data_IF_906550871835
#
_entry.id   IF_906550871835
#
_cell.length_a   1.000
_cell.length_b   1.000
_cell.length_c   1.000
_cell.angle_alpha   90.00
_cell.angle_beta   90.00
_cell.angle_gamma   90.00
#
_symmetry.space_group_name_H-M   'P 1'
#
loop_
_entity.id
_entity.type
_entity.pdbx_description
1 polymer ?
#
# COMPACT_ATOMS: atom_id res chain seq x y z
N UNK A 1 14.91 68.73 1.48
CA UNK A 1 14.01 69.96 2.25
C UNK A 1 13.31 68.41 2.23
N UNK A 2 13.07 67.64 3.59
CA UNK A 2 12.80 66.75 4.54
C UNK A 2 11.58 65.64 3.81
N UNK A 3 11.86 64.07 3.55
CA UNK A 3 11.18 63.53 3.46
C UNK A 3 10.21 62.81 4.63
N UNK A 4 8.84 62.71 4.35
CA UNK A 4 8.11 62.39 5.79
C UNK A 4 7.29 60.96 4.82
N UNK A 5 7.45 59.70 5.93
CA UNK A 5 6.40 58.27 6.37
C UNK A 5 5.63 59.26 6.65
N UNK A 6 3.97 58.18 6.95
CA UNK A 6 3.44 57.44 7.37
C UNK A 6 1.91 56.77 7.13
N UNK A 7 1.53 55.66 7.18
CA UNK A 7 1.84 54.96 7.90
C UNK A 7 0.44 53.56 7.76
N UNK A 8 0.84 52.69 7.23
CA UNK A 8 0.43 51.16 6.84
C UNK A 8 -0.93 50.99 8.68
N UNK A 9 -2.17 51.43 8.09
CA UNK A 9 -2.91 50.14 9.51
C UNK A 9 -3.55 48.91 8.82
N UNK A 10 -3.14 47.88 9.71
CA UNK A 10 -3.62 46.59 9.37
C UNK A 10 -4.39 46.57 10.49
N UNK A 11 -5.60 46.45 10.05
CA UNK A 11 -6.67 45.66 10.66
C UNK A 11 -6.82 44.06 11.08
N UNK A 12 -6.85 43.63 12.06
CA UNK A 12 -6.76 42.44 12.30
C UNK A 12 -8.14 42.00 12.58
N UNK A 13 -9.00 41.56 11.75
CA UNK A 13 -10.39 41.16 12.15
C UNK A 13 -9.66 39.88 12.67
N UNK A 14 -9.46 39.48 13.87
CA UNK A 14 -10.23 37.64 14.79
C UNK A 14 -11.35 37.23 14.24
N UNK A 15 -11.94 36.64 12.87
CA UNK A 15 -12.75 35.96 12.76
C UNK A 15 -12.66 34.22 13.75
N UNK A 16 -13.29 33.73 14.28
CA UNK A 16 -13.52 32.75 14.89
C UNK A 16 -13.83 31.71 14.05
N UNK A 17 -12.52 30.74 13.59
CA UNK A 17 -13.90 29.54 12.70
C UNK A 17 -14.19 28.76 13.72
N UNK A 18 -15.61 28.42 13.44
CA UNK A 18 -16.21 26.91 14.02
C UNK A 18 -15.82 25.76 13.44
N UNK A 19 -15.46 24.96 14.08
CA UNK A 19 -15.15 23.42 13.19
C UNK A 19 -16.61 22.76 13.01
N UNK A 20 -16.97 22.59 12.01
CA UNK A 20 -17.88 22.28 11.60
C UNK A 20 -17.74 20.86 11.13
N UNK A 21 -17.83 19.61 11.52
CA UNK A 21 -17.72 18.13 11.53
C UNK A 21 -18.36 18.20 9.68
N UNK A 22 -17.49 17.44 8.85
CA UNK A 22 -18.00 17.55 7.40
C UNK A 22 -17.88 15.97 7.10
N UNK A 23 -19.05 15.62 8.07
CA UNK A 23 -19.33 13.44 7.08
C UNK A 23 -20.46 13.91 5.97
N UNK A 24 -19.71 14.00 4.56
CA UNK A 24 -20.51 13.98 3.37
C UNK A 24 -20.21 12.59 2.80
N UNK A 25 -22.02 11.79 3.06
CA UNK A 25 -21.92 11.15 1.63
C UNK A 25 -22.73 11.65 0.90
N UNK A 26 -22.90 10.70 -0.10
CA UNK A 26 -22.76 10.72 -1.87
C UNK A 26 -23.42 11.57 -2.10
N UNK A 27 -23.19 12.90 -2.92
CA UNK A 27 -23.89 13.97 -3.54
C UNK A 27 -24.96 13.73 -4.25
N UNK A 28 -26.33 14.34 -3.79
CA UNK A 28 -27.64 14.18 -4.69
C UNK A 28 -26.89 15.24 -5.88
N UNK A 29 -27.12 14.81 -7.28
CA UNK A 29 -26.99 15.87 -7.96
C UNK A 29 -28.36 17.13 -7.80
N UNK A 30 -27.41 18.21 -7.16
CA UNK A 30 -28.30 19.54 -7.14
C UNK A 30 -28.52 19.70 -8.58
N UNK A 31 -29.66 20.45 -8.92
CA UNK A 31 -30.13 20.99 -9.95
C UNK A 31 -29.18 22.49 -10.43
N UNK A 32 -28.63 22.64 -9.17
CA UNK A 32 -27.80 24.60 -8.85
C UNK A 32 -26.22 24.48 -9.88
N UNK A 33 -26.20 23.56 -10.52
CA UNK A 33 -24.90 23.23 -11.36
C UNK A 33 -24.75 23.94 -13.04
N UNK A 34 -23.90 24.33 -13.12
CA UNK A 34 -23.86 25.26 -14.99
C UNK A 34 -23.37 23.97 -15.96
N UNK A 35 -24.88 24.56 -16.84
CA UNK A 35 -24.81 23.25 -18.27
C UNK A 35 -24.23 24.25 -18.99
N UNK A 36 -23.05 23.45 -19.80
CA UNK A 36 -21.59 24.13 -20.81
C UNK A 36 -22.54 23.63 -21.93
N UNK A 37 -23.06 25.08 -23.11
CA UNK A 37 -22.95 24.95 -24.08
C UNK A 37 -22.50 23.74 -25.04
N UNK A 38 -20.96 24.00 -24.73
CA UNK A 38 -20.04 22.69 -25.34
C UNK A 38 -19.47 21.71 -23.62
N UNK A 39 -19.85 20.96 -23.19
CA UNK A 39 -19.49 19.73 -22.34
C UNK A 39 -17.59 19.69 -21.99
N UNK A 40 -17.48 19.57 -23.37
CA UNK A 40 -16.22 19.52 -23.78
C UNK A 40 -15.43 20.73 -24.69
N UNK A 41 -15.81 21.63 -23.55
CA UNK A 41 -15.11 23.52 -23.98
C UNK A 41 -13.38 23.22 -24.22
N UNK A 42 -12.84 22.27 -24.05
CA UNK A 42 -11.17 22.28 -24.33
C UNK A 42 -10.70 21.18 -25.82
N UNK A 43 -11.59 20.90 -26.09
CA UNK A 43 -11.58 20.18 -27.66
C UNK A 43 -11.15 21.07 -28.18
N UNK A 44 -9.87 21.23 -29.16
CA UNK A 44 -9.60 21.73 -30.68
C UNK A 44 -10.49 21.96 -31.39
N UNK A 45 -10.29 22.41 -31.96
CA UNK A 45 -11.42 23.07 -33.39
C UNK A 45 -11.23 21.88 -34.36
N UNK A 46 -10.25 21.22 -33.98
CA UNK A 46 -10.05 20.07 -35.53
C UNK A 46 -10.18 18.53 -35.34
N UNK A 47 -10.40 18.59 -33.79
CA UNK A 47 -10.92 17.40 -33.58
C UNK A 47 -12.41 17.14 -32.70
N UNK A 48 -13.35 17.59 -33.19
CA UNK A 48 -14.69 17.75 -32.67
C UNK A 48 -15.08 16.53 -31.65
N UNK A 49 -14.82 15.32 -31.59
CA UNK A 49 -15.27 14.46 -31.08
C UNK A 49 -14.36 13.57 -29.87
N UNK A 50 -14.61 13.33 -28.90
CA UNK A 50 -13.98 12.31 -28.35
C UNK A 50 -13.57 10.91 -29.00
N UNK A 51 -12.40 10.27 -28.84
CA UNK A 51 -11.96 9.18 -29.16
C UNK A 51 -12.55 8.06 -27.96
N UNK A 52 -13.43 7.10 -28.29
CA UNK A 52 -14.19 6.58 -28.01
C UNK A 52 -13.88 5.16 -27.29
N UNK A 53 -12.44 4.99 -28.63
CA UNK A 53 -11.47 4.02 -27.76
C UNK A 53 -10.76 4.32 -26.83
N UNK A 54 -10.11 5.33 -26.39
CA UNK A 54 -9.15 6.36 -25.29
C UNK A 54 -10.17 6.26 -24.28
N UNK A 55 -11.56 6.53 -24.59
CA UNK A 55 -12.15 6.71 -23.30
C UNK A 55 -12.96 5.31 -22.47
N UNK A 56 -12.72 3.78 -23.00
CA UNK A 56 -13.02 2.66 -22.98
C UNK A 56 -11.60 2.19 -21.59
N UNK A 57 -10.82 2.80 -22.05
CA UNK A 57 -9.40 1.50 -21.99
C UNK A 57 -8.41 2.33 -21.42
N UNK A 58 -8.47 3.78 -21.38
CA UNK A 58 -7.71 4.75 -21.48
C UNK A 58 -6.61 4.51 -23.10
N UNK A 59 -5.15 5.05 -22.69
CA UNK A 59 -4.35 5.04 -23.82
C UNK A 59 -4.20 3.40 -24.50
N UNK A 60 -4.56 2.42 -23.79
CA UNK A 60 -4.64 0.65 -24.13
C UNK A 60 -5.69 0.84 -25.03
N UNK A 61 -6.39 1.43 -25.10
CA UNK A 61 -7.91 1.60 -26.03
C UNK A 61 -7.49 1.74 -27.38
N UNK A 62 -6.40 3.03 -27.66
CA UNK A 62 -6.17 3.54 -29.13
C UNK A 62 -4.91 3.90 -29.60
N UNK A 63 -4.20 3.44 -30.25
CA UNK A 63 -3.03 2.88 -30.68
C UNK A 63 -2.37 4.13 -31.58
N UNK A 64 -3.38 5.16 -31.95
CA UNK A 64 -2.98 5.80 -33.16
C UNK A 64 -2.32 6.95 -32.61
N UNK A 65 -2.49 7.10 -30.98
CA UNK A 65 -1.75 8.25 -29.90
C UNK A 65 -1.95 9.86 -30.25
N UNK A 66 -1.11 10.62 -30.59
CA UNK A 66 -1.41 11.63 -31.38
C UNK A 66 -1.85 11.81 -32.80
N UNK A 67 -1.76 10.76 -33.37
CA UNK A 67 -2.55 10.77 -34.58
C UNK A 67 -3.73 10.35 -35.19
N UNK A 68 -4.49 10.25 -33.88
CA UNK A 68 -5.56 9.84 -33.65
C UNK A 68 -6.44 11.37 -34.11
N UNK A 69 -7.63 11.06 -35.17
CA UNK A 69 -7.92 11.97 -35.94
C UNK A 69 -9.24 12.89 -34.49
N UNK A 70 -9.71 11.93 -33.55
CA UNK A 70 -10.56 12.41 -32.33
C UNK A 70 -9.60 12.38 -31.22
N UNK A 71 -10.01 13.46 -30.09
CA UNK A 71 -9.38 13.69 -28.84
C UNK A 71 -9.37 12.67 -28.12
N UNK A 72 -8.32 12.67 -27.15
CA UNK A 72 -7.90 11.71 -26.07
C UNK A 72 -8.46 12.30 -24.90
N UNK A 73 -9.51 12.40 -24.69
CA UNK A 73 -9.52 12.67 -22.99
C UNK A 73 -9.40 11.74 -22.07
N UNK A 74 -9.19 12.07 -21.05
CA UNK A 74 -9.16 10.60 -19.67
C UNK A 74 -9.57 10.99 -18.91
N UNK A 75 -10.45 10.09 -18.27
CA UNK A 75 -11.59 9.83 -17.59
C UNK A 75 -11.48 9.11 -16.63
N UNK A 76 -11.08 9.42 -15.20
CA UNK A 76 -11.13 8.45 -14.26
C UNK A 76 -12.50 7.50 -14.06
N UNK A 77 -11.77 6.26 -13.80
CA UNK A 77 -13.15 5.22 -13.25
C UNK A 77 -13.64 5.27 -11.78
N UNK A 78 -12.25 5.94 -10.66
CA UNK A 78 -12.33 5.42 -9.54
C UNK A 78 -12.20 7.26 -9.29
N UNK A 79 -12.43 7.58 -7.56
CA UNK A 79 -12.19 8.63 -6.84
C UNK A 79 -10.66 8.48 -7.39
N UNK A 80 -10.02 9.83 -7.60
CA UNK A 80 -8.40 10.44 -7.71
C UNK A 80 -8.33 10.84 -5.99
N UNK A 81 -6.88 10.48 -6.20
CA UNK A 81 -6.18 10.52 -4.85
C UNK A 81 -6.43 12.41 -4.82
N UNK A 82 -6.66 12.59 -3.21
CA UNK A 82 -6.56 14.05 -3.06
C UNK A 82 -5.19 14.29 -2.65
N UNK A 83 -5.07 15.66 -3.22
CA UNK A 83 -3.55 16.32 -4.15
C UNK A 83 -3.64 17.75 -2.11
N UNK A 84 -3.01 18.66 -2.24
CA UNK A 84 -3.10 18.96 -0.78
C UNK A 84 -2.86 20.00 -1.67
N UNK A 85 -2.21 20.93 -2.73
CA UNK A 85 -1.30 21.62 -3.00
C UNK A 85 -1.67 21.85 -4.81
N UNK A 86 -1.93 23.01 -5.01
CA UNK A 86 -1.66 23.54 -6.31
C UNK A 86 -0.37 23.31 -6.90
N UNK A 87 0.57 23.41 -6.49
CA UNK A 87 2.04 22.91 -6.89
C UNK A 87 2.18 21.74 -7.09
N UNK A 88 1.68 20.77 -6.46
CA UNK A 88 2.10 19.33 -6.92
C UNK A 88 1.54 19.06 -8.44
N UNK A 89 1.15 19.77 -9.20
CA UNK A 89 0.71 19.20 -10.12
C UNK A 89 2.20 19.56 -11.74
N UNK A 90 2.53 20.48 -11.15
CA UNK A 90 3.77 21.24 -11.41
C UNK A 90 4.80 19.89 -11.38
N UNK A 91 5.08 19.61 -10.26
CA UNK A 91 6.31 18.79 -9.76
C UNK A 91 5.81 17.52 -10.21
N UNK A 92 4.62 16.91 -10.09
CA UNK A 92 4.16 15.36 -10.65
C UNK A 92 4.20 15.45 -11.87
N UNK A 93 3.80 16.52 -12.91
CA UNK A 93 4.62 16.65 -14.04
C UNK A 93 5.86 16.23 -14.61
N UNK A 94 6.90 17.61 -13.94
CA UNK A 94 7.98 17.75 -14.18
C UNK A 94 9.01 16.11 -14.42
N UNK A 95 8.46 15.62 -12.94
CA UNK A 95 9.33 13.94 -12.59
C UNK A 95 8.68 12.59 -13.42
N UNK A 96 7.50 12.75 -13.85
CA UNK A 96 6.67 11.99 -15.27
C UNK A 96 7.61 12.43 -16.47
N UNK A 97 7.58 13.63 -16.76
CA UNK A 97 7.92 13.92 -18.59
C UNK A 97 9.21 14.46 -18.39
N UNK A 98 9.79 14.76 -17.37
CA UNK A 98 10.85 15.58 -17.63
C UNK A 98 10.93 17.49 -18.12
N UNK A 99 9.14 17.97 -18.55
CA UNK A 99 8.31 19.11 -19.02
C UNK A 99 7.99 19.76 -17.91
N UNK A 100 8.75 21.32 -17.30
CA UNK A 100 7.71 22.04 -16.64
C UNK A 100 6.49 22.90 -17.52
N UNK A 101 5.73 22.17 -16.62
CA UNK A 101 4.34 22.94 -17.07
C UNK A 101 4.42 24.11 -16.72
N UNK A 102 3.89 25.39 -17.10
CA UNK A 102 3.20 26.88 -17.31
C UNK A 102 2.39 26.93 -16.73
N UNK A 103 1.75 27.95 -15.95
CA UNK A 103 0.02 28.19 -15.26
C UNK A 103 -0.48 28.32 -16.37
N UNK A 104 -0.23 29.03 -17.33
CA UNK A 104 -0.53 29.22 -18.74
C UNK A 104 -1.24 27.75 -19.33
N UNK A 105 -0.76 26.60 -19.26
CA UNK A 105 -0.93 25.47 -19.47
C UNK A 105 -2.08 24.99 -18.56
N UNK A 106 -2.91 25.13 -17.89
CA UNK A 106 -3.78 24.93 -17.05
C UNK A 106 -4.86 25.79 -17.67
N UNK A 107 -5.85 25.24 -17.89
CA UNK A 107 -7.00 26.01 -18.17
C UNK A 107 -8.17 25.89 -17.55
N UNK A 108 -8.74 27.39 -17.05
CA UNK A 108 -10.06 27.31 -15.93
C UNK A 108 -11.47 27.98 -16.20
N UNK A 109 -12.22 27.28 -16.23
CA UNK A 109 -13.64 27.91 -16.29
C UNK A 109 -14.51 28.31 -15.67
N UNK A 110 -14.82 29.27 -15.58
CA UNK A 110 -15.98 29.60 -14.59
C UNK A 110 -17.24 29.89 -15.00
N UNK A 111 -18.39 29.72 -14.43
CA UNK A 111 -19.54 30.18 -14.77
C UNK A 111 -20.35 30.64 -13.78
N UNK A 112 -21.46 31.58 -13.65
CA UNK A 112 -21.79 32.16 -12.84
C UNK A 112 -23.56 31.59 -12.70
N UNK A 113 -24.20 31.19 -11.82
CA UNK A 113 -25.49 30.36 -11.82
C UNK A 113 -25.84 30.55 -10.34
N UNK A 114 -27.15 31.40 -9.80
CA UNK A 114 -27.83 31.74 -8.61
C UNK A 114 -27.16 32.45 -7.82
N UNK A 115 -26.52 32.99 -8.11
CA UNK A 115 -25.77 34.18 -7.29
C UNK A 115 -24.22 33.34 -6.72
N UNK A 116 -23.84 32.05 -7.65
CA UNK A 116 -22.48 31.60 -7.29
C UNK A 116 -21.75 31.52 -8.35
N UNK A 117 -20.08 31.86 -8.28
CA UNK A 117 -19.55 31.42 -9.63
C UNK A 117 -19.16 30.03 -9.04
N UNK A 118 -19.12 29.38 -9.80
CA UNK A 118 -18.72 27.82 -10.27
C UNK A 118 -17.10 27.54 -10.66
N UNK A 119 -16.41 26.66 -10.72
CA UNK A 119 -15.27 26.75 -11.19
C UNK A 119 -15.32 25.27 -11.59
N UNK A 120 -14.55 25.12 -12.94
CA UNK A 120 -13.73 23.68 -13.01
C UNK A 120 -12.38 23.76 -14.09
N UNK A 121 -11.32 23.25 -14.11
CA UNK A 121 -10.04 23.43 -15.00
C UNK A 121 -9.88 22.04 -15.52
N UNK A 122 -9.22 22.31 -16.76
CA UNK A 122 -8.64 21.22 -17.74
C UNK A 122 -6.84 21.27 -18.09
N UNK A 123 -6.47 20.25 -18.45
CA UNK A 123 -5.32 20.52 -18.99
C UNK A 123 -4.74 19.71 -19.88
N UNK A 124 -4.66 20.55 -21.52
CA UNK A 124 -3.84 19.90 -22.71
C UNK A 124 -2.75 19.41 -22.46
N UNK A 125 -2.10 17.96 -22.19
CA UNK A 125 -0.93 17.84 -22.42
C UNK A 125 -0.10 18.01 -23.25
N UNK A 126 1.12 19.03 -22.98
CA UNK A 126 1.73 19.29 -24.11
C UNK A 126 2.26 18.42 -24.76
N UNK A 127 2.84 17.28 -24.62
CA UNK A 127 4.05 16.53 -24.62
C UNK A 127 2.63 15.18 -25.99
N UNK A 128 1.82 14.65 -25.46
CA UNK A 128 0.89 14.06 -25.81
C UNK A 128 -0.54 14.65 -26.29
N UNK A 129 -0.97 15.21 -26.04
CA UNK A 129 -2.22 15.97 -26.64
C UNK A 129 -3.50 15.77 -25.85
N UNK A 130 -3.55 14.37 -24.81
CA UNK A 130 -4.28 14.45 -23.99
C UNK A 130 -4.85 15.16 -23.24
N UNK A 131 -6.08 15.38 -22.96
CA UNK A 131 -7.26 16.42 -22.44
C UNK A 131 -7.26 15.50 -21.08
N UNK A 132 -7.18 16.07 -19.97
CA UNK A 132 -7.59 16.22 -18.42
C UNK A 132 -8.77 17.22 -17.90
N UNK A 133 -9.60 16.94 -17.72
CA UNK A 133 -10.47 17.49 -16.65
C UNK A 133 -10.47 17.77 -15.00
N UNK A 134 -11.08 18.63 -14.30
CA UNK A 134 -10.71 17.93 -13.00
C UNK A 134 -12.24 17.43 -12.69
N UNK A 135 -12.10 16.30 -11.78
CA UNK A 135 -13.25 15.24 -11.32
C UNK A 135 -12.69 14.95 -10.29
N UNK A 136 -13.63 14.34 -8.94
CA UNK A 136 -13.89 14.11 -7.34
C UNK A 136 -13.22 14.86 -7.00
N UNK A 137 -12.63 14.86 -6.35
CA UNK A 137 -12.03 15.69 -4.96
C UNK A 137 -12.87 16.15 -4.14
N UNK A 138 -12.73 17.15 -3.32
CA UNK A 138 -13.43 17.89 -1.97
C UNK A 138 -14.46 18.99 -2.83
N UNK A 139 -15.49 18.85 -1.89
CA UNK A 139 -16.46 20.12 -2.49
C UNK A 139 -17.40 20.25 -3.82
N UNK A 140 -16.74 19.28 -4.61
CA UNK A 140 -17.58 19.02 -6.36
C UNK A 140 -18.79 18.59 -6.71
N UNK A 141 -19.27 19.35 -7.14
CA UNK A 141 -20.95 19.01 -7.96
C UNK A 141 -20.72 18.78 -9.37
N UNK A 142 -21.58 17.66 -9.77
CA UNK A 142 -21.33 17.12 -11.02
C UNK A 142 -22.92 17.31 -11.30
N UNK A 143 -22.64 18.03 -12.87
CA UNK A 143 -23.49 18.31 -13.40
C UNK A 143 -24.59 17.04 -14.41
N UNK A 144 -25.48 17.26 -14.77
CA UNK A 144 -26.37 16.36 -15.62
C UNK A 144 -25.10 15.99 -16.74
N UNK A 145 -24.62 17.01 -17.20
CA UNK A 145 -23.47 16.82 -18.34
C UNK A 145 -22.21 16.09 -18.11
N UNK A 146 -22.10 15.72 -16.90
CA UNK A 146 -21.30 15.40 -15.98
C UNK A 146 -19.71 15.87 -16.20
N UNK A 147 -20.16 16.93 -16.41
CA UNK A 147 -18.83 18.34 -15.49
C UNK A 147 -18.63 18.39 -14.21
N UNK A 148 -17.95 17.97 -13.55
CA UNK A 148 -17.31 18.67 -12.03
C UNK A 148 -17.17 20.03 -11.72
N UNK A 149 -17.87 20.40 -11.05
CA UNK A 149 -17.95 21.66 -10.57
C UNK A 149 -17.45 22.05 -8.98
N UNK A 150 -16.93 23.25 -8.87
CA UNK A 150 -16.23 23.42 -7.63
C UNK A 150 -16.46 24.85 -7.29
N UNK A 151 -16.90 25.46 -5.91
CA UNK A 151 -16.55 26.27 -5.52
C UNK A 151 -15.84 27.35 -5.19
N UNK A 152 -14.73 26.91 -5.53
CA UNK A 152 -13.50 28.25 -5.86
C UNK A 152 -12.60 27.31 -6.64
N UNK A 153 -11.84 27.90 -7.59
CA UNK A 153 -10.51 27.76 -8.34
C UNK A 153 -9.58 26.56 -7.83
N UNK A 154 -9.11 26.88 -6.74
CA UNK A 154 -8.21 25.89 -6.33
C UNK A 154 -8.01 24.49 -6.12
N UNK A 155 -9.59 24.27 -5.91
CA UNK A 155 -10.30 23.02 -5.33
C UNK A 155 -10.30 22.58 -7.33
N UNK A 156 -10.80 23.25 -7.88
CA UNK A 156 -10.92 22.30 -9.34
C UNK A 156 -9.58 22.45 -9.76
N UNK A 157 -8.28 23.02 -10.06
CA UNK A 157 -6.73 22.32 -9.95
C UNK A 157 -6.72 21.57 -8.99
N UNK A 158 -6.61 21.42 -7.65
CA UNK A 158 -6.80 20.14 -6.80
C UNK A 158 -6.95 19.28 -7.41
N UNK A 159 -8.15 19.22 -7.69
CA UNK A 159 -8.34 17.81 -7.96
C UNK A 159 -8.29 17.90 -9.93
N UNK A 160 -8.03 18.34 -10.65
CA UNK A 160 -7.27 18.03 -12.29
C UNK A 160 -5.73 17.44 -11.37
N UNK A 161 -5.22 18.18 -10.15
CA UNK A 161 -4.09 17.54 -10.50
C UNK A 161 -3.99 16.03 -10.08
N UNK A 162 -5.59 15.67 -8.93
CA UNK A 162 -5.53 14.24 -8.81
C UNK A 162 -6.19 13.36 -9.96
N UNK A 163 -6.29 14.07 -10.97
CA UNK A 163 -6.31 13.16 -12.22
C UNK A 163 -5.32 12.98 -13.24
N UNK A 164 -4.28 13.82 -13.08
CA UNK A 164 -2.67 13.46 -13.74
C UNK A 164 -2.09 12.89 -12.87
N UNK A 165 -2.23 12.50 -11.61
CA UNK A 165 -1.23 11.52 -11.25
C UNK A 165 -1.95 10.39 -11.25
N UNK A 166 -3.54 10.53 -11.10
CA UNK A 166 -4.10 8.83 -11.31
C UNK A 166 -3.48 8.34 -12.64
N UNK A 167 -3.84 9.29 -13.88
CA UNK A 167 -3.65 8.73 -15.29
C UNK A 167 -2.04 8.62 -15.42
N UNK A 168 -1.23 8.83 -14.75
CA UNK A 168 0.21 8.37 -15.18
C UNK A 168 1.25 7.23 -13.89
N UNK A 169 -0.07 7.22 -12.65
CA UNK A 169 0.00 5.81 -12.05
C UNK A 169 -0.24 4.84 -12.74
N UNK A 170 -1.30 4.82 -13.38
CA UNK A 170 -2.15 3.73 -14.29
C UNK A 170 -1.19 3.80 -15.71
N UNK A 171 -0.22 4.75 -15.99
CA UNK A 171 0.13 4.50 -17.17
C UNK A 171 1.85 3.09 -16.48
N UNK A 172 2.09 3.92 -15.67
CA UNK A 172 3.52 3.33 -15.03
C UNK A 172 3.18 1.72 -14.46
N UNK A 173 2.09 1.28 -14.47
CA UNK A 173 1.55 -0.14 -14.19
C UNK A 173 1.47 -0.71 -15.72
N UNK A 174 1.12 -0.15 -16.43
CA UNK A 174 0.74 -0.27 -17.81
C UNK A 174 2.12 -0.79 -18.87
N UNK A 175 3.04 0.66 -18.65
CA UNK A 175 4.10 0.18 -19.13
C UNK A 175 5.16 -0.48 -18.70
N UNK A 176 5.36 -0.81 -17.45
CA UNK A 176 5.92 -2.49 -16.62
C UNK A 176 5.17 -3.15 -17.32
N UNK A 177 4.33 -3.45 -17.32
CA UNK A 177 3.25 -4.71 -17.70
C UNK A 177 3.98 -5.36 -19.14
N UNK A 178 3.82 -4.00 -19.59
CA UNK A 178 3.98 -4.40 -21.20
C UNK A 178 5.61 -4.35 -21.69
N UNK A 179 6.43 -3.43 -21.24
CA UNK A 179 7.81 -4.23 -21.09
C UNK A 179 8.37 -5.30 -20.49
N UNK A 180 7.52 -5.80 -19.13
CA UNK A 180 8.07 -7.08 -18.94
C UNK A 180 7.26 -8.38 -19.71
N UNK A 181 6.17 -8.00 -20.67
CA UNK A 181 6.36 -8.75 -22.04
C UNK A 181 6.93 -8.62 -22.87
N UNK A 182 7.59 -7.54 -22.85
CA UNK A 182 8.31 -7.74 -24.27
C UNK A 182 10.21 -8.18 -23.73
N UNK A 183 9.89 -7.75 -22.80
CA UNK A 183 11.56 -8.12 -22.31
C UNK A 183 11.81 -9.67 -22.47
N UNK A 184 10.55 -10.69 -22.02
CA UNK A 184 10.36 -11.97 -21.90
C UNK A 184 10.43 -12.13 -23.20
N UNK A 185 9.79 -11.67 -24.10
CA UNK A 185 10.04 -11.55 -25.35
C UNK A 185 11.07 -12.05 -26.31
N UNK A 186 11.87 -10.94 -25.73
CA UNK A 186 13.06 -10.61 -26.44
C UNK A 186 14.27 -11.52 -25.79
N UNK A 187 14.04 -11.70 -24.26
CA UNK A 187 14.93 -12.37 -23.54
C UNK A 187 14.84 -13.96 -23.98
N UNK A 188 14.13 -14.50 -24.28
CA UNK A 188 13.63 -15.78 -24.85
C UNK A 188 14.63 -16.47 -26.23
N UNK A 189 15.70 -15.48 -27.22
CA UNK A 189 15.84 -15.14 -28.33
C UNK A 189 17.49 -15.73 -27.92
N UNK A 190 17.89 -15.14 -26.80
CA UNK A 190 19.78 -15.29 -26.54
C UNK A 190 19.56 -16.92 -26.42
N UNK A 191 20.25 -16.82 -27.50
CA UNK A 191 21.13 -18.78 -28.05
C UNK A 191 21.52 -19.27 -26.49
N UNK A 192 21.00 -20.07 -25.82
CA UNK A 192 21.36 -20.90 -24.35
C UNK A 192 23.11 -21.68 -24.56
N UNK A 193 23.53 -21.84 -25.40
CA UNK A 193 25.05 -21.92 -25.77
C UNK A 193 26.36 -21.30 -24.69
N UNK A 194 25.46 -19.45 -24.31
CA UNK A 194 26.40 -19.00 -23.63
C UNK A 194 26.46 -18.97 -21.89
N UNK A 195 25.29 -19.24 -21.54
CA UNK A 195 24.87 -19.24 -20.65
C UNK A 195 25.91 -20.26 -19.35
N UNK A 196 26.41 -19.93 -17.77
CA UNK A 196 26.98 -21.02 -17.25
C UNK A 196 26.17 -22.11 -16.83
N UNK A 197 27.04 -22.95 -16.37
CA UNK A 197 26.77 -24.64 -16.14
C UNK A 197 27.07 -24.98 -14.97
N UNK A 198 26.54 -24.94 -14.13
CA UNK A 198 26.96 -25.11 -12.45
C UNK A 198 26.44 -26.93 -12.14
N UNK A 199 27.74 -27.52 -11.81
CA UNK A 199 27.36 -29.22 -11.66
C UNK A 199 26.54 -29.19 -10.36
N UNK A 200 26.02 -28.15 -9.77
CA UNK A 200 25.05 -28.32 -8.37
C UNK A 200 24.15 -27.12 -8.43
N UNK A 201 23.12 -26.92 -9.55
CA UNK A 201 22.17 -26.26 -9.65
C UNK A 201 21.43 -25.60 -8.03
N UNK A 202 21.63 -26.96 -7.47
CA UNK A 202 21.24 -26.61 -5.95
C UNK A 202 21.82 -26.74 -5.31
N UNK A 203 23.00 -25.19 -5.54
CA UNK A 203 24.17 -25.20 -4.53
C UNK A 203 24.19 -24.77 -3.08
N UNK A 204 22.82 -24.12 -3.12
CA UNK A 204 22.05 -23.33 -1.42
C UNK A 204 21.60 -24.50 -0.59
N UNK A 205 21.32 -25.66 -0.90
CA UNK A 205 20.77 -27.10 -0.61
C UNK A 205 21.79 -27.16 0.60
N UNK A 206 21.84 -27.34 1.86
CA UNK A 206 22.57 -28.00 2.94
C UNK A 206 22.90 -29.35 2.52
N UNK A 207 23.94 -30.10 3.10
CA UNK A 207 23.87 -31.58 2.95
C UNK A 207 23.07 -32.36 3.14
N UNK A 208 22.44 -32.16 4.46
CA UNK A 208 22.06 -32.73 5.68
C UNK A 208 20.88 -32.68 4.85
N UNK A 209 19.96 -31.81 4.05
CA UNK A 209 18.91 -32.02 3.55
C UNK A 209 18.90 -33.08 2.43
N UNK A 210 18.21 -34.05 2.14
CA UNK A 210 18.30 -34.77 0.91
C UNK A 210 17.89 -34.46 -0.43
N UNK A 211 16.69 -33.63 -0.55
CA UNK A 211 16.27 -32.97 -1.74
C UNK A 211 15.25 -31.76 -2.03
N UNK A 212 15.15 -30.91 -2.64
CA UNK A 212 13.60 -29.81 -2.65
C UNK A 212 13.00 -30.64 -2.18
N UNK A 213 12.03 -29.50 -1.00
CA UNK A 213 10.29 -30.82 -0.36
C UNK A 213 10.02 -30.38 -1.93
N UNK A 214 8.99 -31.40 -2.44
CA UNK A 214 7.98 -31.40 -3.15
C UNK A 214 6.92 -30.59 -3.53
N UNK A 215 6.09 -30.77 -1.77
CA UNK A 215 4.81 -29.82 -1.35
C UNK A 215 5.16 -28.54 -1.31
N UNK A 216 6.45 -28.31 -0.88
CA UNK A 216 6.62 -26.70 -0.66
C UNK A 216 6.50 -25.84 -2.45
N UNK A 217 7.31 -27.00 -2.90
CA UNK A 217 8.13 -26.07 -4.68
C UNK A 217 6.33 -26.11 -5.13
N UNK A 218 5.28 -27.23 -4.92
CA UNK A 218 3.82 -26.68 -5.81
C UNK A 218 3.06 -25.89 -5.19
N UNK A 219 3.03 -25.81 -3.75
CA UNK A 219 2.21 -24.97 -3.10
C UNK A 219 2.36 -23.98 -2.07
N UNK A 220 3.91 -23.85 -2.34
CA UNK A 220 4.77 -22.61 -1.18
C UNK A 220 4.68 -22.86 -0.09
N UNK A 221 4.79 -21.79 0.92
CA UNK A 221 4.76 -21.95 2.68
C UNK A 221 3.96 -23.03 2.65
N UNK A 222 2.53 -23.31 2.11
CA UNK A 222 1.50 -24.00 2.54
C UNK A 222 1.48 -25.40 2.08
N UNK A 223 2.37 -25.91 1.50
CA UNK A 223 2.53 -26.93 0.72
C UNK A 223 3.00 -28.12 1.94
N UNK A 224 4.00 -27.69 2.57
CA UNK A 224 4.58 -28.35 3.92
C UNK A 224 4.31 -27.64 5.30
N UNK A 225 3.72 -28.99 5.92
CA UNK A 225 2.95 -28.54 7.30
C UNK A 225 4.30 -28.59 8.46
N UNK A 226 5.85 -29.14 7.98
CA UNK A 226 6.56 -29.26 8.85
C UNK A 226 7.70 -28.36 9.18
N UNK A 227 7.47 -27.57 8.12
CA UNK A 227 8.35 -26.24 8.76
C UNK A 227 9.67 -26.28 8.43
N UNK A 228 10.51 -25.34 9.55
CA UNK A 228 11.74 -26.26 9.76
C UNK A 228 12.59 -27.39 9.95
N UNK A 229 11.20 -28.34 10.26
CA UNK A 229 11.48 -29.96 10.64
C UNK A 229 11.63 -30.29 9.44
N UNK A 230 11.07 -29.81 8.28
CA UNK A 230 10.94 -30.94 7.02
C UNK A 230 12.62 -31.63 6.64
N UNK A 231 12.85 -32.46 6.52
CA UNK A 231 14.11 -33.39 6.11
C UNK A 231 14.66 -33.00 4.69
N UNK A 232 13.52 -32.23 4.06
CA UNK A 232 13.67 -31.99 2.39
C UNK A 232 13.81 -30.08 2.64
N UNK A 233 15.00 -29.74 1.54
CA UNK A 233 15.05 -28.13 1.85
C UNK A 233 13.62 -27.44 1.53
N UNK A 234 12.80 -26.04 2.05
CA UNK A 234 12.32 -25.55 1.56
C UNK A 234 12.56 -24.72 0.76
N UNK A 235 12.51 -24.63 -0.77
CA UNK A 235 12.92 -23.67 -2.05
C UNK A 235 12.00 -23.02 -2.09
N UNK A 236 11.93 -21.87 -2.48
CA UNK A 236 11.16 -20.91 -3.39
C UNK A 236 11.81 -20.41 -4.78
N UNK A 237 11.59 -21.05 -5.70
CA UNK A 237 11.95 -21.26 -7.27
C UNK A 237 10.99 -20.92 -7.58
N UNK A 238 10.46 -19.80 -8.35
CA UNK A 238 9.10 -19.17 -9.00
C UNK A 238 8.89 -19.33 -10.10
N UNK A 239 8.48 -20.74 -10.59
CA UNK A 239 8.52 -21.02 -12.24
C UNK A 239 8.21 -20.43 -13.16
N UNK A 240 7.27 -18.63 -12.91
CA UNK A 240 6.71 -17.85 -13.42
C UNK A 240 8.13 -17.05 -14.22
N UNK A 241 8.23 -16.74 -15.63
CA UNK A 241 9.26 -16.07 -16.42
C UNK A 241 9.49 -15.09 -16.13
N UNK A 242 8.50 -14.02 -15.39
CA UNK A 242 8.52 -12.72 -14.78
C UNK A 242 7.56 -12.81 -13.54
N UNK A 243 8.60 -12.09 -12.70
CA UNK A 243 8.15 -11.19 -11.74
C UNK A 243 8.18 -9.77 -12.51
N UNK A 244 7.12 -8.93 -12.14
CA UNK A 244 7.09 -7.49 -12.41
C UNK A 244 8.69 -6.97 -12.51
N UNK A 245 9.02 -6.22 -12.86
CA UNK A 245 10.77 -5.11 -12.22
C UNK A 245 9.86 -4.96 -11.19
N UNK A 246 10.32 -5.23 -10.11
CA UNK A 246 10.53 -5.03 -8.76
C UNK A 246 12.33 -4.53 -8.34
N UNK A 247 12.60 -3.54 -9.24
CA UNK A 247 14.20 -2.50 -8.62
C UNK A 247 14.22 -2.33 -7.08
N UNK A 248 14.01 -3.96 -6.34
CA UNK A 248 14.30 -3.61 -5.03
C UNK A 248 15.38 -2.98 -4.95
N UNK A 249 15.93 -1.48 -4.82
CA UNK A 249 17.35 -1.58 -3.93
C UNK A 249 17.70 -2.37 -3.15
N UNK A 250 18.47 -2.39 -2.58
CA UNK A 250 19.33 -3.21 -1.84
C UNK A 250 19.12 -3.14 -0.18
N UNK A 251 18.98 -1.92 0.19
CA UNK A 251 18.16 -1.47 0.75
C UNK A 251 17.24 -1.88 1.68
N UNK A 252 16.54 -1.50 0.55
CA UNK A 252 14.84 -1.73 1.37
C UNK A 252 14.50 -2.95 1.42
N UNK A 253 15.72 -4.35 0.44
CA UNK A 253 14.98 -5.22 1.13
C UNK A 253 15.75 -5.59 2.44
N UNK A 254 17.15 -5.39 3.12
CA UNK A 254 17.71 -5.47 4.25
C UNK A 254 16.30 -4.63 5.58
N UNK A 255 15.87 -3.14 4.86
CA UNK A 255 15.13 -2.92 5.61
C UNK A 255 13.70 -3.26 5.86
N UNK A 256 13.06 -4.00 4.95
CA UNK A 256 11.69 -4.64 4.87
C UNK A 256 12.00 -6.02 5.90
N UNK A 257 13.32 -6.39 5.18
CA UNK A 257 13.43 -7.89 6.47
C UNK A 257 13.68 -7.53 7.92
N UNK A 258 14.06 -6.47 8.36
CA UNK A 258 14.19 -6.27 10.20
C UNK A 258 13.04 -5.75 10.49
N UNK A 259 11.86 -5.00 9.85
CA UNK A 259 11.06 -4.73 9.82
C UNK A 259 10.06 -6.05 10.13
N UNK A 260 10.28 -7.04 9.11
CA UNK A 260 9.17 -7.82 9.22
C UNK A 260 9.77 -8.95 10.74
N UNK A 261 10.77 -9.07 10.34
CA UNK A 261 11.05 -10.13 11.82
C UNK A 261 12.02 -9.84 13.09
N UNK A 262 12.63 -8.29 13.23
CA UNK A 262 13.74 -8.07 13.64
C UNK A 262 14.58 -8.45 13.87
N UNK A 263 14.97 -9.00 12.71
CA UNK A 263 16.50 -9.30 11.92
C UNK A 263 17.02 -8.51 11.31
N UNK A 264 18.57 -8.16 11.52
CA UNK A 264 19.03 -6.92 10.61
C UNK A 264 20.29 -7.98 9.46
N UNK A 265 19.65 -8.74 8.27
CA UNK A 265 20.46 -9.24 7.91
C UNK A 265 21.78 -8.55 7.02
N UNK A 266 23.08 -8.75 6.96
CA UNK A 266 23.97 -8.41 6.51
C UNK A 266 24.08 -8.71 5.20
N UNK A 267 24.62 -8.04 3.65
CA UNK A 267 25.56 -8.71 2.73
C UNK A 267 25.89 -10.27 2.74
N UNK A 268 26.81 -10.61 4.13
CA UNK A 268 27.48 -12.08 4.10
C UNK A 268 26.27 -12.83 4.29
N UNK A 269 25.03 -12.65 4.57
CA UNK A 269 24.03 -13.53 4.92
C UNK A 269 23.44 -14.09 3.20
N UNK A 270 23.75 -13.13 2.14
CA UNK A 270 23.37 -13.30 0.95
C UNK A 270 24.74 -14.20 0.54
N UNK A 271 24.40 -15.47 0.01
CA UNK A 271 25.44 -15.81 -0.95
C UNK A 271 24.95 -15.78 -2.47
N UNK A 272 26.63 -15.81 -3.04
CA UNK A 272 27.05 -15.51 -4.49
C UNK A 272 27.09 -16.59 -4.93
N UNK A 273 26.95 -17.00 -6.20
CA UNK A 273 27.84 -17.91 -7.33
C UNK A 273 28.29 -16.89 -8.44
N UNK A 274 29.30 -17.23 -8.78
CA UNK A 274 29.99 -16.43 -10.01
C UNK A 274 30.52 -17.50 -10.86
N UNK A 275 30.19 -17.36 -12.23
CA UNK A 275 30.64 -18.14 -13.48
C UNK A 275 31.44 -17.40 -14.45
N UNK A 276 32.49 -17.76 -15.04
CA UNK A 276 33.44 -16.85 -15.36
C UNK A 276 32.96 -17.91 -17.18
N UNK A 277 32.60 -16.95 -18.18
CA UNK A 277 32.67 -17.59 -19.28
C UNK A 277 33.26 -16.69 -20.79
N UNK A 278 33.26 -16.76 -22.05
CA UNK A 278 33.52 -15.76 -23.00
C UNK A 278 33.12 -14.64 -22.97
N UNK A 279 31.98 -14.56 -22.38
CA UNK A 279 30.53 -13.64 -22.10
C UNK A 279 30.93 -12.46 -21.30
N UNK A 280 32.09 -12.92 -20.51
CA UNK A 280 32.25 -12.25 -18.97
C UNK A 280 31.92 -12.79 -17.99
N UNK A 281 31.78 -12.17 -16.70
CA UNK A 281 31.27 -12.61 -15.57
C UNK A 281 29.72 -12.85 -15.24
N UNK A 282 29.64 -13.65 -14.91
CA UNK A 282 28.18 -14.17 -14.73
C UNK A 282 27.49 -14.55 -12.74
N UNK A 283 26.69 -13.61 -12.25
CA UNK A 283 26.41 -13.77 -10.82
C UNK A 283 24.52 -14.42 -10.99
N UNK A 284 24.42 -15.39 -9.97
CA UNK A 284 23.44 -15.59 -9.57
C UNK A 284 23.56 -15.60 -7.82
N UNK A 285 22.34 -15.24 -7.54
CA UNK A 285 22.36 -15.15 -5.75
C UNK A 285 21.82 -15.85 -5.52
N UNK A 286 21.70 -16.31 -3.83
CA UNK A 286 20.96 -17.13 -3.04
C UNK A 286 20.88 -16.75 -1.66
N UNK A 287 19.40 -16.83 -0.49
CA UNK A 287 19.43 -16.31 0.57
C UNK A 287 18.65 -17.44 0.98
N UNK A 288 19.03 -18.25 2.40
CA UNK A 288 18.61 -18.84 3.45
C UNK A 288 18.01 -18.08 4.46
N UNK A 289 16.72 -17.59 4.70
CA UNK A 289 16.13 -16.79 5.48
C UNK A 289 16.19 -17.49 7.15
N UNK A 290 17.10 -16.86 7.76
CA UNK A 290 17.30 -17.10 9.26
C UNK A 290 16.50 -17.75 10.27
N UNK A 291 15.22 -17.38 10.00
CA UNK A 291 13.81 -17.48 10.86
C UNK A 291 13.37 -18.84 10.19
N UNK A 292 13.09 -19.09 9.38
CA UNK A 292 12.54 -20.01 8.41
C UNK A 292 13.01 -21.37 7.65
N UNK A 293 14.67 -21.03 7.76
CA UNK A 293 15.36 -21.84 6.76
C UNK A 293 15.58 -22.36 5.33
N UNK A 294 13.82 -21.01 4.71
CA UNK A 294 13.52 -21.45 3.36
C UNK A 294 14.85 -20.62 2.74
N UNK A 295 14.70 -21.36 1.77
CA UNK A 295 16.16 -20.68 0.59
C UNK A 295 15.43 -20.21 -0.60
N UNK A 296 15.79 -18.69 -0.98
CA UNK A 296 15.64 -17.99 -1.71
C UNK A 296 16.51 -18.43 -2.93
N UNK A 297 16.50 -18.38 -4.31
CA UNK A 297 17.12 -17.86 -5.33
C UNK A 297 16.78 -16.92 -6.46
N UNK A 298 17.84 -15.58 -6.80
CA UNK A 298 17.18 -14.85 -7.63
C UNK A 298 16.55 -15.49 -8.94
N UNK A 299 15.44 -14.99 -9.33
CA UNK A 299 14.97 -15.39 -10.44
C UNK A 299 14.14 -14.22 -11.11
N UNK A 300 13.91 -13.85 -12.39
CA UNK A 300 13.28 -12.66 -13.17
C UNK A 300 14.49 -11.58 -12.55
N UNK A 301 13.70 -10.26 -13.08
CA UNK A 301 14.43 -8.93 -13.27
C UNK A 301 15.39 -8.27 -14.77
N UNK A 302 15.75 -6.74 -14.34
CA UNK A 302 16.52 -6.54 -15.71
C UNK A 302 17.54 -7.23 -15.25
N UNK A 303 18.50 -7.52 -16.71
CA UNK A 303 19.44 -7.80 -17.09
C UNK A 303 19.63 -9.17 -17.02
N UNK A 304 18.35 -10.21 -16.46
CA UNK A 304 18.83 -11.68 -16.35
C UNK A 304 18.37 -12.81 -17.54
N UNK A 305 18.77 -14.31 -17.30
CA UNK A 305 19.05 -14.76 -18.29
C UNK A 305 18.51 -16.28 -17.96
N UNK A 306 17.89 -17.26 -18.46
CA UNK A 306 17.53 -18.73 -17.56
C UNK A 306 18.48 -18.95 -18.40
N UNK A 307 19.04 -20.05 -17.38
CA UNK A 307 19.90 -21.09 -18.07
C UNK A 307 18.90 -22.36 -18.25
N UNK A 308 19.20 -23.57 -19.13
CA UNK A 308 18.83 -24.56 -19.19
C UNK A 308 18.76 -25.80 -17.79
N UNK A 309 19.37 -25.05 -16.95
CA UNK A 309 19.30 -25.41 -15.56
C UNK A 309 18.12 -25.03 -14.97
N UNK A 310 17.77 -23.71 -14.91
CA UNK A 310 16.49 -22.71 -14.27
C UNK A 310 17.18 -21.92 -14.02
N UNK A 311 18.52 -21.61 -13.72
CA UNK A 311 19.25 -20.73 -12.77
C UNK A 311 18.73 -19.50 -13.45
N UNK A 312 18.54 -18.68 -12.74
CA UNK A 312 19.20 -16.98 -13.54
C UNK A 312 20.12 -16.65 -13.20
N UNK A 313 20.88 -15.53 -14.08
CA UNK A 313 22.33 -15.67 -14.34
C UNK A 313 21.90 -14.07 -14.89
N UNK A 314 22.88 -13.18 -13.99
CA UNK A 314 23.07 -11.62 -13.99
C UNK A 314 24.35 -10.87 -14.40
N UNK A 315 24.08 -9.56 -15.21
CA UNK A 315 25.95 -9.13 -15.65
C UNK A 315 26.52 -8.88 -14.38
N UNK A 316 25.60 -8.16 -13.26
CA UNK A 316 26.29 -7.50 -11.73
C UNK A 316 25.69 -8.42 -10.99
N UNK A 317 26.34 -8.43 -9.78
CA UNK A 317 25.68 -9.25 -8.46
C UNK A 317 24.77 -8.28 -8.13
N UNK A 318 24.89 -6.92 -8.20
CA UNK A 318 23.82 -5.83 -7.85
C UNK A 318 22.56 -6.34 -8.28
N UNK A 319 22.40 -6.87 -9.73
CA UNK A 319 21.08 -7.08 -10.03
C UNK A 319 20.52 -8.48 -9.71
N UNK A 320 21.47 -9.50 -9.46
CA UNK A 320 20.99 -10.65 -8.86
C UNK A 320 20.47 -10.48 -7.28
N UNK A 321 21.37 -9.41 -6.60
CA UNK A 321 20.66 -9.62 -4.80
C UNK A 321 19.23 -8.54 -5.42
N UNK A 322 19.11 -7.64 -6.33
CA UNK A 322 17.52 -7.20 -6.03
C UNK A 322 16.39 -7.81 -6.68
N UNK A 323 16.77 -8.28 -7.71
CA UNK A 323 16.15 -9.70 -8.18
C UNK A 323 16.15 -10.16 -6.62
N UNK A 324 16.71 -10.97 -5.80
CA UNK A 324 16.34 -11.75 -5.21
C UNK A 324 15.46 -11.06 -3.79
N UNK A 325 15.51 -9.97 -4.05
CA UNK A 325 14.88 -8.94 -3.04
C UNK A 325 13.63 -8.72 -3.25
N UNK A 326 13.74 -8.84 -5.05
CA UNK A 326 12.03 -9.06 -5.21
C UNK A 326 11.14 -10.48 -5.28
N UNK A 327 12.02 -11.55 -5.11
CA UNK A 327 11.61 -12.37 -4.57
C UNK A 327 11.36 -12.56 -3.56
N UNK A 328 11.79 -12.72 -2.45
CA UNK A 328 11.64 -12.53 -1.15
C UNK A 328 10.06 -11.58 -0.53
N UNK A 329 10.56 -10.82 -1.08
CA UNK A 329 9.11 -9.97 -0.86
C UNK A 329 7.66 -9.98 -1.47
N UNK A 330 7.79 -10.93 -2.88
CA UNK A 330 6.47 -11.34 -3.60
C UNK A 330 6.26 -12.45 -2.63
N UNK A 331 7.12 -13.32 -2.63
CA UNK A 331 6.63 -14.86 -1.80
C UNK A 331 6.11 -14.32 -0.24
N UNK A 332 6.72 -13.52 0.75
CA UNK A 332 6.27 -12.47 1.94
C UNK A 332 5.24 -12.35 1.60
N UNK A 333 4.82 -11.43 0.40
CA UNK A 333 3.05 -10.81 0.10
C UNK A 333 2.40 -11.84 -0.29
N UNK A 334 2.29 -13.16 -0.70
CA UNK A 334 1.39 -14.33 -0.87
C UNK A 334 1.75 -15.11 -0.11
N UNK A 335 2.46 -14.73 1.21
CA UNK A 335 2.37 -15.76 2.50
C UNK A 335 0.98 -14.65 3.43
N UNK A 336 1.36 -13.13 3.52
CA UNK A 336 0.69 -12.18 4.13
C UNK A 336 -0.96 -12.44 3.73
N UNK A 337 -0.96 -11.93 2.50
CA UNK A 337 -2.53 -11.88 2.08
C UNK A 337 -3.10 -12.93 2.14
N UNK A 338 -2.88 -13.98 2.23
CA UNK A 338 -3.48 -15.49 2.62
C UNK A 338 -3.74 -15.55 3.81
N UNK A 339 -2.69 -15.09 5.06
CA UNK A 339 -3.19 -15.19 6.04
C UNK A 339 -4.16 -14.33 6.41
N UNK A 340 -4.16 -13.15 5.69
CA UNK A 340 -5.15 -12.30 5.98
C UNK A 340 -6.68 -12.92 5.67
N UNK A 341 -6.74 -13.25 4.31
CA UNK A 341 -7.56 -13.91 3.70
C UNK A 341 -8.71 -15.20 4.41
N UNK A 342 -7.47 -15.77 5.13
CA UNK A 342 -8.15 -16.87 6.65
C UNK A 342 -9.06 -16.43 7.56
N UNK A 343 -8.06 -15.08 7.41
CA UNK A 343 -9.34 -13.71 8.67
C UNK A 343 -10.31 -13.36 8.12
N UNK A 344 -11.15 -13.13 6.82
CA UNK A 344 -11.84 -12.82 6.36
C UNK A 344 -12.81 -14.42 6.28
N UNK A 345 -13.96 -14.34 7.12
CA UNK A 345 -14.64 -15.71 7.22
C UNK A 345 -15.41 -15.80 5.33
N UNK A 346 -15.09 -17.44 4.87
CA UNK A 346 -16.47 -17.55 4.19
C UNK A 346 -18.01 -16.96 4.35
N UNK A 347 -18.71 -16.36 3.76
CA UNK A 347 -19.58 -16.31 3.49
C UNK A 347 -20.56 -17.66 3.75
N UNK A 348 -20.46 -18.14 4.90
CA UNK A 348 -21.03 -19.95 5.06
C UNK A 348 -22.20 -19.25 6.01
N UNK A 349 -23.22 -19.70 6.46
CA UNK A 349 -24.50 -19.15 7.53
C UNK A 349 -23.87 -19.05 8.97
N UNK A 350 -24.00 -18.00 9.35
CA UNK A 350 -23.93 -18.19 11.06
C UNK A 350 -23.81 -19.14 11.74
N UNK A 351 -22.82 -19.95 12.28
CA UNK A 351 -22.68 -20.94 13.45
C UNK A 351 -22.21 -20.18 14.43
N UNK A 352 -22.38 -19.82 15.37
CA UNK A 352 -21.54 -18.38 16.35
C UNK A 352 -20.51 -19.54 17.02
N UNK A 353 -19.12 -19.82 16.29
CA UNK A 353 -18.49 -20.15 17.27
C UNK A 353 -17.61 -18.59 18.27
N UNK A 354 -18.26 -19.34 19.55
CA UNK A 354 -17.92 -18.20 20.88
C UNK A 354 -16.79 -18.37 20.89
N UNK A 355 -15.70 -17.23 20.78
CA UNK A 355 -14.69 -16.81 21.27
C UNK A 355 -15.07 -17.30 23.31
N UNK A 356 -13.93 -17.70 23.48
CA UNK A 356 -14.19 -17.70 24.83
C UNK A 356 -14.33 -16.94 25.65
N UNK A 357 -14.98 -16.83 26.70
CA UNK A 357 -15.50 -15.64 27.31
C UNK A 357 -14.17 -14.77 27.94
N UNK A 358 -13.99 -13.62 27.73
CA UNK A 358 -13.28 -12.62 28.57
C UNK A 358 -13.51 -12.87 29.64
N UNK A 359 -12.25 -12.97 30.20
CA UNK A 359 -12.69 -12.93 32.17
C UNK A 359 -12.76 -11.70 32.66
N UNK A 360 -14.15 -11.91 33.48
CA UNK A 360 -15.24 -11.05 34.25
C UNK A 360 -14.22 -9.90 34.49
N UNK A 361 -15.09 -8.85 35.19
CA UNK A 361 -14.19 -7.59 35.35
C UNK A 361 -13.52 -7.67 36.78
N UNK A 362 -14.19 -8.47 37.91
CA UNK A 362 -13.71 -9.31 38.94
C UNK A 362 -12.47 -10.00 38.62
N UNK A 363 -12.20 -10.54 37.92
CA UNK A 363 -11.02 -11.60 37.26
C UNK A 363 -9.88 -10.58 37.06
N UNK A 364 -10.50 -9.75 36.26
CA UNK A 364 -9.02 -8.59 36.24
C UNK A 364 -8.46 -7.80 36.94
N UNK A 365 -9.12 -7.21 37.95
CA UNK A 365 -8.68 -7.03 39.05
C UNK A 365 -7.90 -7.91 39.80
N UNK A 366 -8.24 -9.12 39.74
CA UNK A 366 -7.26 -9.80 40.39
C UNK A 366 -6.03 -10.02 40.40
N UNK A 367 -5.99 -9.99 38.46
CA UNK A 367 -5.04 -10.64 37.96
C UNK A 367 -4.19 -9.55 37.80
N UNK A 368 -4.28 -8.14 37.78
CA UNK A 368 -3.87 -7.21 38.38
C UNK A 368 -3.07 -7.20 39.11
N UNK A 369 -3.49 -7.32 40.72
CA UNK A 369 -3.04 -7.48 41.80
C UNK A 369 -2.12 -8.73 41.57
N UNK A 370 -2.09 -9.79 41.30
CA UNK A 370 -1.26 -10.82 40.90
C UNK A 370 0.03 -9.87 40.60
N UNK A 371 0.03 -9.55 39.39
CA UNK A 371 0.93 -8.86 38.42
C UNK A 371 1.93 -7.66 38.88
N UNK A 372 0.91 -7.28 40.27
CA UNK A 372 1.73 -5.90 41.12
C UNK A 372 0.93 -5.79 42.16
N UNK A 373 2.02 -6.65 42.99
CA UNK A 373 1.29 -7.02 44.47
C UNK A 373 1.46 -5.90 45.43
N UNK A 374 1.97 -4.68 44.90
CA UNK A 374 2.61 -3.35 45.43
C UNK A 374 1.38 -2.78 45.35
N UNK A 375 0.44 -2.59 44.25
CA UNK A 375 -0.12 -1.83 43.71
C UNK A 375 -2.11 -1.71 44.15
N UNK A 376 -2.36 -0.54 44.62
CA UNK A 376 -4.18 -0.61 44.67
C UNK A 376 -4.84 -0.81 44.18
N UNK A 377 -5.60 -1.01 44.00
CA UNK A 377 -6.73 -1.58 42.73
C UNK A 377 -6.77 -0.97 41.32
N UNK A 378 -7.48 -1.38 40.68
CA UNK A 378 -7.32 -0.94 39.58
C UNK A 378 -8.56 0.27 39.34
N UNK A 379 -8.09 1.42 39.36
CA UNK A 379 -8.88 2.03 39.61
C UNK A 379 -9.74 2.89 38.34
N UNK A 380 -11.00 2.91 38.30
CA UNK A 380 -11.71 3.20 37.01
C UNK A 380 -10.79 4.25 36.23
N UNK A 381 -10.28 5.26 37.07
CA UNK A 381 -9.35 6.07 36.52
C UNK A 381 -8.25 5.83 35.75
N UNK A 382 -7.62 4.64 35.88
CA UNK A 382 -6.67 4.10 35.31
C UNK A 382 -6.92 3.85 33.42
N UNK A 383 -7.96 3.69 33.10
CA UNK A 383 -8.79 3.67 31.86
C UNK A 383 -9.03 5.14 31.29
N UNK A 384 -8.61 5.52 29.97
CA UNK A 384 -8.80 6.55 28.95
C UNK A 384 -9.63 5.57 28.22
N UNK A 385 -10.83 6.24 27.94
CA UNK A 385 -12.19 5.64 26.95
C UNK A 385 -12.38 6.41 26.47
N UNK A 386 -12.35 6.43 24.92
CA UNK A 386 -12.95 7.06 23.87
C UNK A 386 -13.93 6.51 23.17
N UNK A 387 -15.05 7.44 22.76
CA UNK A 387 -16.37 6.61 22.47
C UNK A 387 -16.26 7.56 20.67
N UNK A 388 -16.71 6.48 19.86
CA UNK A 388 -17.14 7.28 18.18
C UNK A 388 -18.24 6.28 17.86
N UNK A 389 -18.57 7.27 16.33
CA UNK A 389 -20.19 6.53 16.12
C UNK A 389 -19.54 5.81 14.19
N UNK A 390 -19.28 4.68 14.34
CA UNK A 390 -19.36 3.87 13.45
C UNK A 390 -20.70 3.08 12.63
N UNK A 391 -21.20 3.80 11.06
CA UNK A 391 -21.88 3.26 10.43
C UNK A 391 -23.57 3.34 11.66
N UNK A 392 -23.48 4.80 12.24
CA UNK A 392 -24.73 5.11 12.91
C UNK A 392 -24.67 4.15 14.25
N UNK A 393 -23.59 3.27 15.17
CA UNK A 393 -23.38 2.63 16.36
C UNK A 393 -22.59 3.23 16.51
N UNK A 394 -22.57 3.31 17.99
CA UNK A 394 -21.22 3.66 19.20
C UNK A 394 -20.52 2.73 19.85
N UNK A 395 -19.53 2.86 19.52
CA UNK A 395 -18.38 2.23 19.66
C UNK A 395 -17.54 3.07 20.67
N UNK A 396 -16.46 1.89 21.35
CA UNK A 396 -15.85 2.20 22.45
C UNK A 396 -14.35 1.97 22.18
N UNK A 397 -12.94 2.51 22.10
CA UNK A 397 -11.80 2.18 22.47
C UNK A 397 -10.93 2.44 23.93
N UNK A 398 -10.53 1.70 24.60
CA UNK A 398 -9.72 2.31 25.97
C UNK A 398 -7.89 1.96 25.65
N UNK A 399 -7.86 2.50 26.85
CA UNK A 399 -6.41 2.29 27.04
C UNK A 399 -5.98 2.44 28.72
N UNK A 400 -5.29 1.28 29.19
CA UNK A 400 -4.85 1.13 30.47
C UNK A 400 -3.39 1.74 30.62
N UNK A 401 -3.92 3.30 31.49
CA UNK A 401 -2.79 3.71 32.31
C UNK A 401 -2.04 2.89 33.43
N UNK A 402 -1.18 2.36 33.25
CA UNK A 402 -0.32 1.20 34.61
C UNK A 402 0.46 2.18 35.50
N UNK A 403 -0.09 2.57 36.47
CA UNK A 403 0.29 3.38 37.89
C UNK A 403 1.58 2.42 38.60
N UNK A 404 1.13 0.90 38.38
CA UNK A 404 2.60 0.49 38.79
C UNK A 404 3.93 -0.18 37.95
N UNK A 405 3.67 0.76 36.24
CA UNK A 405 4.94 0.78 35.31
C UNK A 405 5.06 1.94 34.88
N UNK A 406 5.10 3.00 36.02
CA UNK A 406 5.77 4.82 35.30
C UNK A 406 5.24 5.09 34.42
N UNK A 407 3.52 5.00 34.38
CA UNK A 407 2.63 5.80 33.43
C UNK A 407 2.92 4.87 32.15
N UNK A 408 3.33 3.47 31.80
CA UNK A 408 3.07 2.97 30.40
C UNK A 408 1.62 2.86 30.18
N UNK A 409 1.35 3.04 28.87
CA UNK A 409 0.34 3.00 27.96
C UNK A 409 -0.62 1.60 27.54
N UNK A 410 -1.33 0.77 27.50
CA UNK A 410 -1.75 -0.48 26.84
C UNK A 410 -3.36 -0.12 26.26
N UNK A 411 -3.04 -0.16 24.76
CA UNK A 411 -4.11 0.59 24.21
C UNK A 411 -4.76 -1.15 23.79
N UNK A 412 -6.35 -1.11 23.59
CA UNK A 412 -7.09 -2.28 23.83
C UNK A 412 -6.96 -2.70 21.59
N UNK A 413 -6.17 -4.42 22.29
CA UNK A 413 -6.18 -4.59 20.89
C UNK A 413 -7.25 -6.31 20.34
N UNK A 414 -7.30 -6.49 19.33
CA UNK A 414 -8.04 -7.97 18.77
C UNK A 414 -9.09 -8.50 19.27
N UNK A 415 -9.73 -9.35 19.85
CA UNK A 415 -10.85 -9.66 20.99
C UNK A 415 -11.74 -9.17 19.89
N UNK A 416 -12.43 -9.49 18.61
CA UNK A 416 -14.03 -8.88 18.33
C UNK A 416 -13.81 -7.41 17.75
N UNK A 417 -13.56 -6.51 18.11
CA UNK A 417 -12.93 -4.77 17.80
C UNK A 417 -12.70 -5.15 16.69
N UNK A 418 -13.67 -3.98 16.17
CA UNK A 418 -13.95 -3.27 14.45
C UNK A 418 -12.23 -2.10 14.21
N UNK A 419 -11.32 -2.51 13.84
CA UNK A 419 -10.49 -1.49 13.28
C UNK A 419 -10.65 -0.51 12.34
N UNK A 420 -10.61 0.57 13.35
CA UNK A 420 -11.01 1.83 12.47
C UNK A 420 -9.71 3.02 13.04
N UNK A 421 -9.52 3.59 11.67
CA UNK A 421 -8.68 4.78 12.54
C UNK A 421 -7.45 4.69 13.01
N UNK A 422 -7.19 3.37 12.65
CA UNK A 422 -5.64 2.99 13.50
C UNK A 422 -5.36 2.97 14.74
N UNK A 423 -7.61 1.95 15.30
CA UNK A 423 -7.07 1.95 16.86
C UNK A 423 -8.35 1.02 16.20
N UNK A 424 -8.25 -0.03 17.60
CA UNK A 424 -9.61 -0.93 17.72
C UNK A 424 -10.34 -0.58 18.75
N UNK A 425 -11.88 -0.38 18.33
CA UNK A 425 -13.46 -0.19 18.40
C UNK A 425 -14.19 -1.75 18.65
N UNK A 426 -14.88 -1.19 19.89
CA UNK A 426 -15.80 -2.04 20.73
C UNK A 426 -16.86 -1.97 20.82
N UNK A 427 -17.79 -2.71 20.48
CA UNK A 427 -19.75 -2.41 20.85
C UNK A 427 -19.87 -1.96 22.05
N UNK A 428 -19.03 -2.66 23.25
CA UNK A 428 -19.30 -2.07 24.83
C UNK A 428 -18.26 -2.12 25.37
N UNK A 429 -18.31 -0.87 26.16
CA UNK A 429 -16.78 0.00 27.20
C UNK A 429 -16.31 -1.49 27.79
N UNK A 430 -17.03 -2.35 28.04
CA UNK A 430 -16.31 -3.39 29.27
C UNK A 430 -15.21 -4.23 28.54
N UNK A 431 -15.68 -4.67 27.05
CA UNK A 431 -15.26 -5.20 26.26
C UNK A 431 -14.19 -4.69 25.54
N UNK A 432 -14.43 -3.60 25.46
CA UNK A 432 -12.91 -2.33 24.83
C UNK A 432 -11.80 -2.58 26.37
N UNK A 433 -12.60 -2.03 27.09
CA UNK A 433 -11.68 -2.17 28.41
C UNK A 433 -10.60 -3.80 29.10
N UNK A 434 -11.49 -4.85 28.94
CA UNK A 434 -10.76 -5.57 29.10
C UNK A 434 -10.03 -6.21 27.69
N UNK A 435 -9.73 -5.89 26.70
CA UNK A 435 -9.06 -5.96 25.71
C UNK A 435 -7.80 -5.18 25.68
N UNK A 436 -7.41 -4.13 26.66
CA UNK A 436 -6.45 -3.58 26.75
C UNK A 436 -5.27 -4.81 27.74
N UNK A 437 -5.74 -5.89 28.07
CA UNK A 437 -5.17 -6.68 29.17
C UNK A 437 -4.26 -7.57 28.56
N UNK A 438 -5.04 -8.39 27.48
CA UNK A 438 -3.96 -9.55 26.32
C UNK A 438 -2.51 -8.59 25.95
N UNK A 439 -2.34 -7.33 25.62
CA UNK A 439 -1.63 -6.50 25.32
C UNK A 439 -0.55 -6.12 26.67
N UNK A 440 -1.09 -6.10 27.83
CA UNK A 440 -0.41 -5.90 29.22
C UNK A 440 0.59 -7.33 29.61
N UNK A 441 -0.65 -8.41 28.93
CA UNK A 441 0.19 -9.66 29.55
C UNK A 441 1.49 -9.88 28.28
N UNK A 442 1.31 -9.81 27.45
CA UNK A 442 2.86 -10.15 26.43
C UNK A 442 3.78 -9.28 26.59
N UNK A 443 3.52 -7.81 26.79
CA UNK A 443 4.50 -7.14 27.26
C UNK A 443 5.33 -7.61 29.18
N UNK A 444 4.23 -7.79 29.58
CA UNK A 444 4.87 -8.59 30.90
C UNK A 444 5.54 -9.87 30.99
N UNK A 445 5.40 -10.57 29.64
CA UNK A 445 5.33 -11.99 29.70
C UNK A 445 7.14 -11.72 29.22
N UNK A 446 7.21 -10.49 27.91
CA UNK A 446 8.76 -10.44 27.07
C UNK A 446 9.18 -9.72 28.44
N UNK A 447 9.27 -9.19 29.14
CA UNK A 447 10.01 -7.68 30.11
C UNK A 447 10.24 -8.76 31.75
N UNK A 448 9.28 -9.36 32.05
CA UNK A 448 9.85 -10.25 33.02
C UNK A 448 10.10 -11.82 33.37
N UNK A 449 9.76 -11.82 32.01
CA UNK A 449 10.15 -13.68 32.24
C UNK A 449 9.17 -14.16 32.75
N UNK A 450 8.00 -13.93 33.61
CA UNK A 450 6.77 -14.62 34.10
C UNK A 450 6.51 -15.41 33.65
N UNK A 451 6.70 -16.60 33.08
CA UNK A 451 5.72 -17.67 33.19
C UNK A 451 3.88 -17.44 33.69
N UNK A 452 3.67 -17.07 33.09
CA UNK A 452 1.84 -16.99 33.72
C UNK A 452 1.27 -18.43 33.48
N UNK A 453 0.64 -19.22 34.06
CA UNK A 453 0.27 -20.37 34.27
C UNK A 453 -1.59 -20.47 33.10
N UNK A 454 -1.40 -18.74 33.21
CA UNK A 454 -2.55 -18.23 31.43
C UNK A 454 -1.37 -17.87 30.53
N UNK A 455 -0.82 -19.53 30.30
CA UNK A 455 0.07 -19.22 29.13
C UNK A 455 -0.79 -19.13 27.94
N UNK A 456 -0.44 -17.70 27.48
CA UNK A 456 -1.03 -17.69 25.64
C UNK A 456 -1.27 -18.12 25.11
N UNK A 457 -0.48 -19.62 25.07
CA UNK A 457 -0.52 -20.48 24.15
C UNK A 457 -1.46 -21.51 24.28
N UNK A 458 -2.20 -21.27 25.33
CA UNK A 458 -3.61 -21.77 25.28
C UNK A 458 -4.66 -21.17 24.94
N UNK A 459 -4.62 -19.53 24.69
CA UNK A 459 -5.46 -18.59 24.34
C UNK A 459 -5.28 -18.61 22.42
N UNK A 460 -3.89 -18.55 22.67
CA UNK A 460 -4.05 -18.57 21.11
C UNK A 460 -4.36 -20.13 20.01
N UNK A 461 -3.98 -20.96 21.03
CA UNK A 461 -4.40 -22.14 20.06
C UNK A 461 -6.09 -22.39 20.19
N UNK A 462 -6.85 -21.74 20.78
CA UNK A 462 -8.37 -22.04 20.70
C UNK A 462 -8.82 -21.22 19.60
N UNK A 463 -8.23 -20.61 18.71
CA UNK A 463 -8.20 -19.81 17.79
C UNK A 463 -7.42 -19.44 16.28
N UNK A 464 -6.90 -20.87 16.49
CA UNK A 464 -6.28 -21.45 15.33
C UNK A 464 -6.81 -22.99 14.65
N UNK A 465 -7.59 -23.57 15.77
CA UNK A 465 -8.91 -24.76 15.11
C UNK A 465 -9.70 -24.57 14.26
#
# INVERSE_FOLDING_TARGET
MICNFNLKMKVIVKIKSDNHDSSSSPTKAENDTPILIRPDWMLPQSKHHRCHAFTREGRAGCNLGSKCKYSHVFTPTKEVPSISNRSDIFDIYHEYFGFHLKDADIHEKAECMSCRTWYTSGLICPKEGTIYYAAYGSDFHKSPQGVFWYKNSDSAITALAGVIKSALDNRIVKDTSAQNARSIASNSRIKNDVLPFIQRPDWMIPAHKWNKCRPFLSNGARGCNLGVRCTFAHVHMPNEAALPHIETRTDVFFKTYYELFGFSLKESDIKRKVEVTVSGHWYTAGFACPKYGTIYYSAGAYNSYRSSQGLFWYKSFSDAVSALGGIFLIAWGKYHAQSQSHLSPPQKKQRTSSLPPLPAETDLQCLYRKLFPKCNNLSNKSFHVESTHINSKRYFTAMLLSSAEQGKVYAAEGNGGLFYEDKWWYNDEKIARRACFPVLFVELERARKIKCAYSMSRWRKSHHS
#
